data_IF_573298333892
#
_entry.id   IF_573298333892
#
_cell.length_a   1.000
_cell.length_b   1.000
_cell.length_c   1.000
_cell.angle_alpha   90.00
_cell.angle_beta   90.00
_cell.angle_gamma   90.00
#
_symmetry.space_group_name_H-M   'P 1'
#
loop_
_entity.id
_entity.type
_entity.pdbx_description
1 polymer ?
#
# COMPACT_ATOMS: atom_id res chain seq x y z
N UNK A 1 3.40 -8.01 15.80
CA UNK A 1 2.25 -7.86 15.34
C UNK A 1 2.41 -7.96 14.18
N UNK A 2 2.17 -9.46 13.56
CA UNK A 2 2.30 -9.48 11.88
C UNK A 2 1.77 -11.04 11.77
N UNK A 3 0.60 -11.08 11.58
CA UNK A 3 0.45 -12.38 11.25
C UNK A 3 -1.03 -11.60 10.06
N UNK A 4 -0.65 -11.92 8.85
CA UNK A 4 -1.26 -11.73 7.06
C UNK A 4 -2.31 -12.85 7.73
N UNK A 5 -3.62 -12.74 7.20
CA UNK A 5 -4.62 -13.45 7.31
C UNK A 5 -4.17 -14.61 7.11
N UNK A 6 -4.54 -16.17 7.20
CA UNK A 6 -3.94 -17.17 6.35
C UNK A 6 -4.54 -17.79 5.22
N UNK A 7 -3.54 -16.87 4.08
CA UNK A 7 -4.24 -17.53 2.49
C UNK A 7 -3.53 -16.41 1.89
N UNK A 8 -3.46 -15.14 2.22
CA UNK A 8 -2.72 -14.07 1.37
C UNK A 8 -1.51 -14.06 1.08
N UNK A 9 -0.84 -13.91 0.02
CA UNK A 9 0.58 -13.46 -0.22
C UNK A 9 0.73 -12.37 -0.74
N UNK A 10 1.70 -11.20 -0.52
CA UNK A 10 1.66 -10.24 -1.29
C UNK A 10 2.93 -10.99 -2.36
N UNK A 11 3.07 -10.21 -3.53
CA UNK A 11 4.20 -10.41 -4.63
C UNK A 11 4.66 -9.39 -5.11
N UNK A 12 6.19 -8.92 -5.15
CA UNK A 12 6.04 -7.64 -5.94
C UNK A 12 6.24 -7.99 -7.54
N UNK A 13 5.42 -6.47 -8.02
CA UNK A 13 5.41 -6.70 -9.51
C UNK A 13 3.95 -5.72 -9.46
N UNK A 14 3.78 -5.37 -10.82
CA UNK A 14 2.88 -4.46 -11.58
C UNK A 14 2.43 -5.06 -12.20
N UNK A 15 2.27 -6.24 -12.21
CA UNK A 15 1.13 -7.48 -13.45
C UNK A 15 -0.41 -7.02 -13.47
N UNK A 16 -0.82 -7.15 -12.01
CA UNK A 16 -2.54 -6.53 -12.18
C UNK A 16 -2.83 -5.59 -11.56
N UNK A 17 -1.62 -4.33 -11.23
CA UNK A 17 -1.96 -2.88 -10.76
C UNK A 17 -2.23 -2.07 -11.85
N UNK A 18 -3.63 -1.45 -11.78
CA UNK A 18 -3.86 -0.75 -12.70
C UNK A 18 -3.93 0.99 -13.03
N UNK A 19 -3.19 1.17 -11.24
CA UNK A 19 -2.88 2.68 -11.22
C UNK A 19 -1.82 2.74 -11.34
N UNK A 20 -1.33 3.82 -12.49
CA UNK A 20 0.08 4.44 -12.88
C UNK A 20 0.41 4.99 -11.85
N UNK A 21 2.01 4.18 -11.68
CA UNK A 21 2.64 5.16 -10.98
C UNK A 21 2.87 6.97 -11.52
N UNK A 22 2.98 7.57 -9.99
CA UNK A 22 3.45 9.28 -10.46
C UNK A 22 4.48 9.82 -10.72
N UNK A 23 5.34 9.59 -11.91
CA UNK A 23 6.67 10.18 -12.36
C UNK A 23 7.11 11.12 -11.32
N UNK A 24 6.54 12.08 -10.63
CA UNK A 24 7.44 12.78 -9.39
C UNK A 24 7.54 12.10 -8.52
N UNK A 25 6.95 10.67 -8.34
CA UNK A 25 7.51 10.32 -6.79
C UNK A 25 8.58 8.89 -7.38
N UNK A 26 10.05 9.13 -7.12
CA UNK A 26 11.28 8.40 -7.60
C UNK A 26 11.52 6.86 -7.43
N UNK A 27 10.59 6.88 -5.86
CA UNK A 27 11.06 5.04 -4.68
C UNK A 27 9.13 4.90 -4.88
N UNK A 28 9.42 3.65 -5.72
CA UNK A 28 8.20 2.87 -5.57
C UNK A 28 8.24 1.29 -4.64
N UNK A 29 7.44 1.11 -4.16
CA UNK A 29 6.83 -0.61 -3.66
C UNK A 29 5.92 -0.85 -4.24
N UNK A 30 5.77 -1.65 -5.31
CA UNK A 30 4.22 -1.74 -5.88
C UNK A 30 4.37 -4.38 -5.65
N UNK A 31 3.17 -4.25 -5.02
CA UNK A 31 2.70 -5.64 -4.52
C UNK A 31 1.23 -6.02 -4.72
N UNK A 32 1.26 -7.18 -5.34
CA UNK A 32 0.18 -7.56 -5.40
C UNK A 32 -0.11 -8.65 -4.28
N UNK A 33 -1.44 -8.65 -4.51
CA UNK A 33 -2.17 -9.65 -3.16
C UNK A 33 -2.97 -10.55 -3.89
N UNK A 34 -2.29 -11.95 -3.41
CA UNK A 34 -2.86 -13.02 -4.13
C UNK A 34 -3.69 -14.08 -3.24
N UNK A 35 -4.53 -14.67 -3.49
CA UNK A 35 -4.58 -15.74 -2.53
C UNK A 35 -4.04 -17.04 -3.14
N UNK A 36 -4.22 -18.66 -1.99
CA UNK A 36 -3.90 -19.47 -2.17
C UNK A 36 -3.89 -19.93 -3.61
N UNK A 37 -5.18 -19.70 -4.57
CA UNK A 37 -5.10 -20.12 -5.93
C UNK A 37 -4.45 -19.49 -7.02
N UNK A 38 -3.20 -18.10 -6.47
CA UNK A 38 -2.74 -17.58 -7.17
C UNK A 38 -3.73 -16.20 -7.55
N UNK A 39 -4.78 -16.18 -7.20
CA UNK A 39 -5.41 -15.16 -8.12
C UNK A 39 -5.43 -13.82 -7.63
N UNK A 40 -5.33 -12.92 -8.17
CA UNK A 40 -5.12 -11.30 -7.88
C UNK A 40 -6.52 -10.96 -6.82
N UNK A 41 -6.52 -10.27 -6.31
CA UNK A 41 -7.43 -9.83 -5.11
C UNK A 41 -7.03 -8.27 -4.33
N UNK A 42 -6.42 -8.01 -5.14
CA UNK A 42 -5.86 -6.47 -4.74
C UNK A 42 -4.34 -6.37 -5.16
N UNK A 43 -3.99 -4.85 -4.39
CA UNK A 43 -2.37 -4.65 -4.60
C UNK A 43 -2.40 -3.50 -3.60
N UNK A 44 -1.13 -2.96 -3.88
CA UNK A 44 -0.15 -1.70 -3.45
C UNK A 44 0.52 -1.13 -4.57
N UNK A 45 0.25 0.39 -4.42
CA UNK A 45 1.77 0.98 -4.74
C UNK A 45 1.98 2.01 -4.30
N UNK A 46 2.96 2.50 -3.11
CA UNK A 46 3.45 3.03 -2.33
C UNK A 46 4.77 4.00 -2.78
N UNK A 47 4.53 5.16 -3.63
CA UNK A 47 5.05 6.02 -3.86
C UNK A 47 5.95 7.07 -2.56
N UNK A 48 7.34 7.24 -2.93
CA UNK A 48 8.37 8.37 -1.69
C UNK A 48 8.81 8.82 -2.99
N UNK A 49 9.08 10.49 -2.38
CA UNK A 49 9.45 11.79 -2.79
C UNK A 49 10.17 12.61 -1.72
N UNK A 50 11.77 12.75 -2.00
CA UNK A 50 12.40 13.64 -0.84
C UNK A 50 11.88 15.00 -1.10
N UNK A 51 11.48 15.50 0.03
CA UNK A 51 11.16 17.20 0.10
C UNK A 51 12.10 17.86 0.75
N UNK A 52 12.16 19.09 0.74
CA UNK A 52 13.32 19.79 1.88
C UNK A 52 12.87 19.18 3.15
N UNK A 53 13.84 18.73 4.19
CA UNK A 53 13.73 18.32 4.85
C UNK A 53 12.92 17.27 5.54
N UNK A 54 12.22 16.28 4.71
CA UNK A 54 10.90 15.70 4.91
C UNK A 54 11.43 14.34 3.55
N UNK A 55 10.33 13.69 3.44
CA UNK A 55 9.35 13.39 2.35
C UNK A 55 7.85 13.15 2.41
N UNK A 56 7.55 12.65 0.80
CA UNK A 56 6.15 12.94 0.25
C UNK A 56 6.07 11.44 0.23
N UNK A 57 5.21 10.34 0.75
CA UNK A 57 4.07 9.67 0.28
C UNK A 57 2.93 9.56 -0.17
N UNK A 58 2.57 8.86 -1.25
CA UNK A 58 1.52 8.41 -1.69
C UNK A 58 1.47 6.88 -1.35
N UNK A 59 0.49 6.35 -0.88
CA UNK A 59 -0.02 5.15 -0.09
C UNK A 59 -1.17 5.07 -0.81
N UNK A 60 -0.93 3.87 -2.25
CA UNK A 60 -2.18 3.33 -3.04
C UNK A 60 -2.37 1.99 -3.03
N UNK A 61 -3.74 1.92 -2.79
CA UNK A 61 -4.67 0.08 -2.33
C UNK A 61 -5.59 0.34 -3.31
N UNK A 62 -5.47 -0.36 -4.15
CA UNK A 62 -6.17 -1.52 -5.10
C UNK A 62 -7.00 -2.35 -4.29
N UNK A 63 -8.40 -1.45 -4.64
CA UNK A 63 -9.49 -3.05 -4.24
C UNK A 63 -10.16 -3.80 -6.07
N UNK A 64 -10.92 -4.95 -5.42
CA UNK A 64 -11.93 -5.33 -6.23
C UNK A 64 -13.01 -4.53 -6.51
N UNK A 65 -13.47 -4.33 -7.56
CA UNK A 65 -14.57 -3.41 -7.77
C UNK A 65 -15.75 -3.64 -6.95
N UNK A 66 -16.23 -5.01 -6.39
CA UNK A 66 -17.21 -5.11 -5.28
C UNK A 66 -16.84 -5.12 -4.29
N UNK A 67 -15.59 -4.02 -3.54
CA UNK A 67 -15.60 -3.52 -2.36
C UNK A 67 -16.29 -2.50 -2.37
N UNK A 68 -17.16 -2.83 -0.79
CA UNK A 68 -18.16 -1.86 0.07
C UNK A 68 -16.93 -0.66 -0.08
N UNK A 69 -17.99 1.07 0.06
CA UNK A 69 -17.36 1.79 -0.18
C UNK A 69 -16.49 2.47 1.53
N UNK A 70 -16.84 1.89 2.55
CA UNK A 70 -16.98 1.87 3.31
C UNK A 70 -15.79 1.06 4.32
N UNK A 71 -15.31 0.35 3.26
CA UNK A 71 -13.84 -1.14 3.53
C UNK A 71 -12.65 0.16 3.36
N UNK A 72 -13.24 0.81 2.16
CA UNK A 72 -11.83 1.28 1.14
C UNK A 72 -11.57 2.62 2.13
N UNK A 73 -12.73 3.56 2.72
CA UNK A 73 -12.87 4.75 3.59
C UNK A 73 -11.79 4.33 5.15
N UNK A 74 -11.86 3.00 5.75
CA UNK A 74 -11.61 2.29 6.80
C UNK A 74 -9.98 1.82 6.25
N UNK A 75 -9.53 1.38 5.23
CA UNK A 75 -8.50 0.65 4.93
C UNK A 75 -7.60 2.44 4.88
N UNK A 76 -8.13 3.32 3.87
CA UNK A 76 -7.26 4.52 3.98
C UNK A 76 -6.86 4.99 5.27
N UNK A 77 -7.38 5.16 6.43
CA UNK A 77 -7.67 5.49 7.72
C UNK A 77 -6.51 4.24 8.47
N UNK A 78 -6.75 3.22 8.37
CA UNK A 78 -5.68 1.96 8.54
C UNK A 78 -4.59 2.22 8.31
N UNK A 79 -4.26 2.81 7.44
CA UNK A 79 -2.41 3.20 6.19
C UNK A 79 -2.30 4.43 6.82
N UNK A 80 -3.26 5.23 6.84
CA UNK A 80 -2.54 6.46 7.25
C UNK A 80 -2.52 6.38 9.15
N UNK A 81 -2.93 5.68 9.88
CA UNK A 81 -2.45 5.50 11.37
C UNK A 81 -1.29 4.64 11.41
N UNK A 82 -1.36 3.62 10.59
CA UNK A 82 -0.50 2.65 10.23
C UNK A 82 1.52 3.41 10.30
N UNK A 83 1.43 4.34 9.06
CA UNK A 83 2.21 4.76 8.45
C UNK A 83 2.54 6.12 9.28
N UNK A 84 1.73 6.90 9.90
CA UNK A 84 1.99 7.88 11.09
C UNK A 84 2.48 7.15 12.17
N UNK A 85 2.33 6.37 12.58
CA UNK A 85 3.28 5.37 13.77
C UNK A 85 4.74 5.38 13.40
N UNK A 86 4.81 4.70 12.19
CA UNK A 86 6.11 4.66 11.81
C UNK A 86 7.46 5.49 11.61
N UNK A 87 6.44 6.66 11.56
CA UNK A 87 7.29 7.85 11.01
C UNK A 87 8.21 8.52 12.45
N UNK A 88 6.63 8.15 13.05
CA UNK A 88 7.08 8.64 14.31
C UNK A 88 8.04 7.92 15.46
N UNK A 89 7.97 6.80 14.94
CA UNK A 89 8.71 6.00 15.62
C UNK A 89 10.12 5.95 14.96
N UNK A 90 10.66 5.76 13.72
CA UNK A 90 11.50 6.35 13.30
C UNK A 90 12.27 7.65 13.28
N UNK A 91 11.72 8.40 13.73
CA UNK A 91 11.95 10.34 13.94
C UNK A 91 12.52 10.09 15.64
N UNK A 92 11.84 9.27 15.98
CA UNK A 92 12.01 8.86 17.88
C UNK A 92 13.22 8.03 18.29
N UNK A 93 13.96 7.73 17.00
CA UNK A 93 15.60 6.78 17.09
C UNK A 93 16.51 7.80 16.76
#
# INVERSE_FOLDING_TARGET
MDRAAPGVALTRGTSTITTAADPAFAVEWVAVARNRKGQAGGGIRHQFRDEPNRFRTRLTAEFPARTPSHLVGAHAWHLACEFSNWLEAANSA
#
